data_IF_770893608006
#
_entry.id   IF_770893608006
#
_cell.length_a   1.000
_cell.length_b   1.000
_cell.length_c   1.000
_cell.angle_alpha   90.00
_cell.angle_beta   90.00
_cell.angle_gamma   90.00
#
_symmetry.space_group_name_H-M   'P 1'
#
loop_
_entity.id
_entity.type
_entity.pdbx_description
1 polymer ?
#
# COMPACT_ATOMS: atom_id res chain seq x y z
N UNK A 1 -3.01 13.09 -3.41
CA UNK A 1 -2.72 11.92 -3.18
C UNK A 1 -1.57 11.93 -1.93
N UNK A 2 -0.15 12.05 -2.47
CA UNK A 2 1.18 11.93 -1.56
C UNK A 2 1.02 12.85 -0.85
N UNK A 3 0.87 14.17 -0.87
CA UNK A 3 0.73 15.26 -0.51
C UNK A 3 -0.48 15.18 1.17
N UNK A 4 -1.27 14.01 1.26
CA UNK A 4 -2.49 14.57 2.33
C UNK A 4 -1.88 12.91 2.97
N UNK A 5 -1.59 12.09 2.54
CA UNK A 5 -0.70 10.73 3.07
C UNK A 5 0.83 11.38 3.94
N UNK A 6 1.25 12.33 3.35
CA UNK A 6 2.31 12.84 4.00
C UNK A 6 1.73 13.87 5.08
N UNK A 7 1.19 14.81 4.67
CA UNK A 7 0.48 15.35 5.97
C UNK A 7 -0.39 14.91 7.00
N UNK A 8 -0.83 13.74 7.23
CA UNK A 8 -1.60 12.91 7.57
C UNK A 8 -1.09 12.17 8.62
N UNK A 9 -0.22 11.38 8.04
CA UNK A 9 0.33 9.59 8.65
C UNK A 9 1.95 10.44 8.83
N UNK A 10 2.43 9.73 10.22
CA UNK A 10 3.43 9.86 10.79
C UNK A 10 4.43 8.93 9.50
N UNK A 11 3.84 8.29 9.30
CA UNK A 11 4.85 7.19 8.07
C UNK A 11 3.99 6.51 7.06
N UNK A 12 4.71 7.80 5.81
CA UNK A 12 3.42 7.07 4.84
C UNK A 12 4.62 5.95 3.71
N UNK A 13 3.85 5.13 3.35
CA UNK A 13 3.98 3.85 2.60
C UNK A 13 3.69 4.08 1.30
N UNK A 14 4.10 4.08 -0.19
CA UNK A 14 3.27 4.06 -1.35
C UNK A 14 3.88 2.92 -1.68
N UNK A 15 3.25 1.97 -2.25
CA UNK A 15 3.18 0.44 -3.28
C UNK A 15 2.31 0.44 -4.17
N UNK A 16 1.82 -0.54 -5.04
CA UNK A 16 1.45 -0.88 -5.72
C UNK A 16 -0.35 -1.34 -5.68
N UNK A 17 -0.94 -1.13 -6.64
CA UNK A 17 -2.74 -1.55 -6.33
C UNK A 17 -2.85 -2.24 -7.65
N UNK A 18 -3.55 -1.67 -8.65
CA UNK A 18 -3.62 -2.50 -9.99
C UNK A 18 -3.14 -1.33 -11.01
N UNK A 19 -1.82 -1.75 -11.46
CA UNK A 19 -1.37 -0.96 -12.27
C UNK A 19 -1.75 -1.29 -13.59
N UNK A 20 -2.68 -2.12 -13.53
CA UNK A 20 -3.00 -2.56 -15.21
C UNK A 20 -2.45 -2.42 -16.31
N UNK A 21 -2.27 -1.95 -16.96
CA UNK A 21 -1.18 -1.56 -18.21
C UNK A 21 -0.36 -0.66 -17.58
N UNK A 22 -0.12 0.00 -16.94
CA UNK A 22 0.77 0.98 -16.28
C UNK A 22 2.06 0.71 -15.83
N UNK A 23 3.25 0.97 -16.11
CA UNK A 23 4.13 0.83 -15.47
C UNK A 23 4.57 1.67 -13.63
N UNK A 24 4.21 0.70 -12.57
CA UNK A 24 4.19 0.92 -11.46
C UNK A 24 4.86 1.94 -10.68
N UNK A 25 5.69 1.70 -11.38
CA UNK A 25 7.08 2.90 -10.98
C UNK A 25 6.46 4.67 -11.48
N UNK A 26 5.55 4.73 -12.72
CA UNK A 26 5.23 5.79 -13.21
C UNK A 26 4.66 6.03 -11.96
N UNK A 27 3.48 5.81 -11.80
CA UNK A 27 2.19 5.66 -11.00
C UNK A 27 2.86 5.87 -9.34
N UNK A 28 4.11 5.16 -8.95
CA UNK A 28 4.65 5.69 -7.67
C UNK A 28 4.97 7.20 -7.53
N UNK A 29 5.91 7.52 -8.95
CA UNK A 29 6.26 8.48 -8.77
C UNK A 29 5.55 9.74 -9.11
N UNK A 30 4.10 9.68 -9.82
CA UNK A 30 3.32 10.30 -9.63
C UNK A 30 2.68 11.00 -8.32
N UNK A 31 2.45 9.96 -7.68
CA UNK A 31 2.02 9.99 -6.10
C UNK A 31 2.65 11.16 -5.10
N UNK A 32 4.75 10.79 -5.29
CA UNK A 32 5.86 11.11 -4.90
C UNK A 32 5.83 12.18 -5.12
N UNK A 33 5.29 12.58 -6.59
CA UNK A 33 5.71 14.44 -6.93
C UNK A 33 4.92 14.99 -6.18
N UNK A 34 4.01 14.76 -5.74
CA UNK A 34 2.80 15.42 -4.86
C UNK A 34 2.94 15.70 -3.48
N UNK A 35 3.79 15.16 -3.17
CA UNK A 35 4.72 15.37 -1.74
C UNK A 35 5.55 16.63 -1.74
N UNK A 36 5.82 17.05 -0.59
CA UNK A 36 6.80 17.80 -0.32
C UNK A 36 8.11 17.74 0.30
N UNK A 37 8.11 16.98 0.55
CA UNK A 37 9.42 15.96 1.60
C UNK A 37 9.08 14.61 0.69
N UNK A 38 9.08 14.14 -0.30
CA UNK A 38 8.97 12.99 -1.12
C UNK A 38 10.28 11.67 -0.39
N UNK A 39 11.31 12.15 0.17
CA UNK A 39 11.93 11.73 1.05
C UNK A 39 11.91 10.75 2.14
N UNK A 40 10.38 11.48 2.65
CA UNK A 40 9.87 10.71 3.97
C UNK A 40 9.13 9.72 3.82
N UNK A 41 8.77 9.46 2.41
CA UNK A 41 7.98 8.39 2.44
C UNK A 41 8.92 7.14 1.93
N UNK A 42 8.42 6.39 2.45
CA UNK A 42 8.97 5.12 2.05
C UNK A 42 7.84 4.67 0.50
N UNK A 43 9.03 3.68 -0.18
CA UNK A 43 8.58 2.97 -1.69
C UNK A 43 9.01 1.55 -1.67
N UNK A 44 7.71 0.72 -1.62
CA UNK A 44 7.43 -0.79 -1.56
C UNK A 44 7.09 -1.29 -2.74
N UNK A 45 7.26 -1.55 -4.00
CA UNK A 45 6.84 -2.57 -4.91
C UNK A 45 6.61 -4.04 -4.00
N UNK A 46 4.99 -4.52 -4.70
CA UNK A 46 4.75 -5.78 -4.28
C UNK A 46 3.60 -5.25 -3.26
N UNK A 47 2.34 -4.82 -3.48
CA UNK A 47 1.43 -4.90 -2.55
C UNK A 47 0.87 -5.55 -0.87
N UNK A 48 1.68 -7.02 -1.30
CA UNK A 48 1.60 -7.87 -0.46
C UNK A 48 2.78 -7.59 0.65
N UNK A 49 4.06 -7.62 0.17
CA UNK A 49 5.33 -7.03 1.00
C UNK A 49 4.80 -5.90 1.70
N UNK A 50 4.16 -4.67 0.64
CA UNK A 50 3.89 -3.50 1.57
C UNK A 50 3.24 -3.48 2.50
N UNK A 51 1.90 -3.90 2.43
CA UNK A 51 0.82 -4.15 4.16
C UNK A 51 1.66 -4.96 4.64
N UNK A 52 2.76 -6.09 4.74
CA UNK A 52 3.17 -7.32 5.48
C UNK A 52 4.47 -6.18 6.70
N UNK A 53 5.20 -5.34 5.89
CA UNK A 53 5.87 -4.91 6.40
C UNK A 53 5.25 -3.60 7.28
N UNK A 54 4.51 -2.95 6.78
CA UNK A 54 3.77 -2.01 7.65
C UNK A 54 3.01 -2.46 9.18
N UNK A 55 2.80 -3.70 8.40
CA UNK A 55 2.28 -4.26 9.66
C UNK A 55 3.18 -5.15 10.75
N UNK A 56 4.23 -5.29 10.29
CA UNK A 56 5.04 -5.99 11.26
C UNK A 56 6.25 -5.34 11.63
N UNK A 57 6.09 -3.86 11.11
CA UNK A 57 6.89 -2.21 11.86
C UNK A 57 6.07 -1.32 13.21
N UNK A 58 4.76 -1.94 12.62
CA UNK A 58 3.89 -1.28 13.95
C UNK A 58 4.22 -2.07 15.65
N UNK A 59 4.28 -0.82 16.49
CA UNK A 59 4.29 -0.95 17.26
C UNK A 59 2.77 -1.28 18.08
N UNK A 60 3.13 -1.02 19.62
CA UNK A 60 1.35 -0.94 20.62
C UNK A 60 0.72 0.11 20.29
N UNK A 61 -0.33 0.30 20.35
CA UNK A 61 -0.87 1.89 20.12
C UNK A 61 -0.92 2.46 18.93
N UNK A 62 0.14 1.65 17.40
CA UNK A 62 -0.04 2.15 16.60
C UNK A 62 -1.25 2.05 15.11
N UNK A 63 -1.53 2.72 14.48
CA UNK A 63 -2.70 2.51 13.45
C UNK A 63 -2.06 2.17 12.23
N UNK A 64 -2.19 1.09 11.65
CA UNK A 64 -1.85 1.08 10.29
C UNK A 64 -3.11 1.51 9.17
N UNK A 65 -2.89 2.09 8.72
CA UNK A 65 -4.64 2.13 7.58
C UNK A 65 -3.86 1.44 6.02
N UNK A 66 -4.28 0.77 5.58
CA UNK A 66 -4.32 0.04 4.04
C UNK A 66 -4.87 0.90 3.68
N UNK A 67 -4.88 1.83 2.47
CA UNK A 67 -5.92 2.42 1.28
C UNK A 67 -5.80 2.09 0.03
N UNK A 68 -6.43 2.60 -0.81
CA UNK A 68 -6.72 1.82 -2.29
C UNK A 68 -8.16 1.03 -2.91
N UNK A 69 -7.54 -0.04 -2.23
CA UNK A 69 -8.09 -1.62 -2.70
C UNK A 69 -10.05 -1.50 -2.28
N UNK A 70 -9.77 -1.64 -0.61
CA UNK A 70 -11.04 -1.46 -0.05
C UNK A 70 -11.41 -2.77 -0.02
N UNK A 71 -12.80 -3.73 -0.48
CA UNK A 71 -13.37 -4.93 -0.83
C UNK A 71 -12.69 -5.06 -1.53
N UNK A 72 -12.04 -5.00 -2.86
CA UNK A 72 -11.48 -6.01 -3.30
C UNK A 72 -10.88 -7.27 -3.60
N UNK A 73 -11.13 -8.53 -3.98
CA UNK A 73 -10.02 -9.61 -3.83
C UNK A 73 -9.44 -9.73 -4.84
N UNK A 74 -9.02 -8.88 -5.51
CA UNK A 74 -7.93 -9.42 -6.73
C UNK A 74 -6.57 -8.12 -6.74
N UNK A 75 -6.01 -8.50 -8.01
CA UNK A 75 -4.45 -6.78 -7.99
C UNK A 75 -4.44 -7.38 -9.43
N UNK A 76 -4.67 -6.41 -10.35
CA UNK A 76 -4.52 -6.29 -11.88
C UNK A 76 -2.96 -5.92 -12.26
N UNK A 77 -2.25 -6.80 -12.76
CA UNK A 77 -1.22 -6.68 -13.29
C UNK A 77 -0.74 -6.73 -14.51
N UNK A 78 -0.77 -6.03 -15.56
CA UNK A 78 -1.19 -6.22 -16.94
C UNK A 78 -2.49 -6.52 -17.39
N UNK A 79 -2.56 -7.57 -18.20
CA UNK A 79 -3.64 -8.44 -18.41
C UNK A 79 -3.93 -9.73 -17.67
N UNK A 80 -3.37 -9.58 -16.57
CA UNK A 80 -3.43 -10.43 -15.28
C UNK A 80 -3.94 -10.02 -13.80
N UNK A 81 -5.45 -11.20 -13.73
CA UNK A 81 -6.04 -10.99 -12.13
C UNK A 81 -5.11 -11.90 -11.17
N UNK A 82 -4.99 -11.56 -10.52
CA UNK A 82 -3.57 -12.19 -9.21
C UNK A 82 -5.15 -11.98 -8.21
N UNK A 83 -5.06 -13.18 -7.26
CA UNK A 83 -5.95 -13.46 -6.22
C UNK A 83 -4.99 -12.78 -5.11
N UNK A 84 -5.59 -11.56 -4.49
CA UNK A 84 -5.21 -10.91 -3.68
C UNK A 84 -5.76 -9.85 -2.89
N UNK A 85 -5.90 -9.96 -1.42
CA UNK A 85 -7.17 -9.42 -0.71
C UNK A 85 -6.21 -8.62 0.61
N UNK A 86 -5.99 -7.50 0.69
CA UNK A 86 -5.54 -7.02 2.00
C UNK A 86 -6.39 -7.29 2.86
N UNK A 87 -7.58 -7.07 3.01
CA UNK A 87 -8.12 -8.04 4.43
C UNK A 87 -7.81 -9.35 4.59
N UNK A 88 -7.59 -10.04 3.81
CA UNK A 88 -7.01 -11.52 4.43
C UNK A 88 -5.42 -11.27 4.76
N UNK A 89 -4.88 -11.00 3.63
CA UNK A 89 -3.33 -10.49 4.38
C UNK A 89 -2.98 -9.78 5.89
N UNK A 90 -3.94 -9.00 6.07
CA UNK A 90 -4.07 -7.95 7.23
C UNK A 90 -4.52 -9.45 8.36
N UNK A 91 -5.64 -10.19 8.18
CA UNK A 91 -6.11 -10.68 9.08
C UNK A 91 -5.31 -12.31 9.39
N UNK A 92 -4.77 -13.02 8.23
CA UNK A 92 -3.51 -13.63 8.22
C UNK A 92 -2.69 -13.37 9.33
N UNK A 93 -2.24 -12.15 8.95
CA UNK A 93 -0.43 -11.87 9.88
C UNK A 93 -1.21 -11.49 11.34
N UNK A 94 -2.42 -11.29 11.68
CA UNK A 94 -2.89 -11.02 12.75
C UNK A 94 -3.59 -11.72 13.60
N UNK A 95 -3.26 -13.14 13.18
CA UNK A 95 -4.03 -14.14 13.46
C UNK A 95 -5.75 -14.76 13.80
N UNK A 96 -6.11 -13.58 12.95
CA UNK A 96 -7.31 -13.93 13.03
C UNK A 96 -8.44 -14.08 11.76
N UNK A 97 -9.57 -14.23 11.68
CA UNK A 97 -10.36 -14.93 9.99
C UNK A 97 -10.88 -13.53 9.89
N UNK A 98 -10.88 -13.45 8.28
CA UNK A 98 -11.11 -12.68 7.51
C UNK A 98 -12.35 -12.39 7.26
#
# INVERSE_FOLDING_TARGET
MGAIAEEFADVAVVTDDNPRTEEPRAIINDILAGMLDAGHAKVMEGRAEAVTCAVMQAKENDVVLVAGKGHEDYQIVGNQRLDYSDRVTVARLLGVIA
#
